data_IF_988269861599
#
_entry.id   IF_988269861599
#
_cell.length_a   1.000
_cell.length_b   1.000
_cell.length_c   1.000
_cell.angle_alpha   90.00
_cell.angle_beta   90.00
_cell.angle_gamma   90.00
#
_symmetry.space_group_name_H-M   'P 1'
#
loop_
_entity.id
_entity.type
_entity.pdbx_description
1 polymer ?
#
# COMPACT_ATOMS: atom_id res chain seq x y z
N UNK A 1 -10.95 -4.95 0.68
CA UNK A 1 -9.51 -4.67 0.46
C UNK A 1 -9.54 -4.63 -1.15
N UNK A 2 -8.05 -4.32 -1.39
CA UNK A 2 -7.65 -4.20 -2.66
C UNK A 2 -6.22 -4.98 -2.61
N UNK A 3 -5.82 -5.72 -3.24
CA UNK A 3 -4.36 -6.14 -3.34
C UNK A 3 -4.04 -5.70 -4.94
N UNK A 4 -2.72 -5.23 -4.69
CA UNK A 4 -2.22 -4.92 -6.28
C UNK A 4 -0.43 -5.72 -6.20
N UNK A 5 0.09 -5.97 -7.19
CA UNK A 5 1.61 -5.79 -7.66
C UNK A 5 1.69 -4.74 -8.37
N UNK A 6 2.56 -3.69 -7.71
CA UNK A 6 3.27 -2.39 -8.53
C UNK A 6 4.54 -2.73 -9.01
N UNK A 7 4.68 -2.69 -10.34
CA UNK A 7 6.44 -2.41 -10.53
C UNK A 7 6.61 -1.06 -11.57
N UNK A 8 7.39 -0.21 -10.34
CA UNK A 8 7.82 0.89 -10.46
C UNK A 8 8.83 1.04 -11.47
N UNK A 9 8.84 1.44 -13.12
CA UNK A 9 9.83 1.47 -13.82
C UNK A 9 10.23 2.96 -13.99
N UNK A 10 9.34 3.70 -13.42
CA UNK A 10 9.30 5.54 -13.54
C UNK A 10 9.10 5.63 -12.34
N UNK A 11 9.26 7.01 -11.51
CA UNK A 11 8.57 7.58 -10.40
C UNK A 11 7.37 7.49 -10.87
N UNK A 12 6.42 7.11 -9.66
CA UNK A 12 5.09 7.15 -9.75
C UNK A 12 4.42 8.93 -9.21
N UNK A 13 3.24 9.37 -9.23
CA UNK A 13 2.81 10.84 -8.98
C UNK A 13 3.02 10.62 -7.72
N UNK A 14 3.29 12.02 -6.97
CA UNK A 14 3.44 12.45 -5.75
C UNK A 14 1.79 12.55 -5.59
N UNK A 15 1.26 11.88 -4.23
CA UNK A 15 -0.60 12.15 -4.42
C UNK A 15 -0.80 12.07 -2.56
N UNK A 16 -1.66 11.79 -2.28
CA UNK A 16 -2.20 11.90 -0.86
C UNK A 16 -3.35 10.78 -1.22
N UNK A 17 -4.22 10.13 -0.57
CA UNK A 17 -5.35 10.13 -0.33
C UNK A 17 -5.96 10.42 1.19
N UNK A 18 -7.43 10.78 0.37
CA UNK A 18 -8.61 11.23 2.01
C UNK A 18 -8.82 9.95 2.69
N UNK A 19 -9.11 9.86 4.23
CA UNK A 19 -9.84 9.09 5.44
C UNK A 19 -11.32 9.03 4.22
N UNK A 20 -11.99 8.04 4.99
CA UNK A 20 -13.43 8.18 5.16
C UNK A 20 -14.48 8.83 5.01
N UNK A 21 -14.45 9.72 5.68
CA UNK A 21 -15.33 10.75 5.99
C UNK A 21 -15.25 11.73 4.81
N UNK A 22 -14.22 12.30 4.56
CA UNK A 22 -13.87 13.42 3.31
C UNK A 22 -14.15 12.47 1.97
N UNK A 23 -13.72 10.82 1.73
CA UNK A 23 -14.12 10.50 0.90
C UNK A 23 -15.26 10.07 0.60
N UNK A 24 -16.12 9.42 1.58
CA UNK A 24 -17.59 9.63 1.27
C UNK A 24 -18.47 10.81 0.83
N UNK A 25 -17.60 12.05 1.88
CA UNK A 25 -18.43 13.37 1.47
C UNK A 25 -18.30 13.87 0.22
N UNK A 26 -17.33 13.76 -0.72
CA UNK A 26 -17.01 14.57 -1.81
C UNK A 26 -16.77 13.41 -3.15
N UNK A 27 -15.96 12.24 -2.79
CA UNK A 27 -16.38 11.29 -3.84
C UNK A 27 -17.17 10.28 -3.92
N UNK A 28 -18.18 10.03 -2.58
CA UNK A 28 -18.98 9.09 -3.01
C UNK A 28 -18.29 7.59 -2.43
N UNK A 29 -16.83 7.53 -2.14
CA UNK A 29 -16.48 6.36 -1.90
C UNK A 29 -15.26 6.42 -0.83
N UNK A 30 -14.71 4.99 0.03
CA UNK A 30 -14.11 4.62 0.55
C UNK A 30 -13.08 5.64 1.00
N UNK A 31 -12.17 5.74 2.24
CA UNK A 31 -10.58 6.64 1.98
C UNK A 31 -9.93 5.73 1.63
N UNK A 32 -8.46 5.69 1.42
CA UNK A 32 -7.26 5.09 0.89
C UNK A 32 -6.33 5.00 2.50
N UNK A 33 -6.56 4.30 3.30
CA UNK A 33 -5.24 3.94 3.73
C UNK A 33 -4.42 2.43 3.14
N UNK A 34 -3.26 2.20 3.07
CA UNK A 34 -2.25 1.36 2.21
C UNK A 34 -1.45 0.82 3.17
N UNK A 35 -0.63 -0.19 2.81
CA UNK A 35 0.48 -0.63 3.10
C UNK A 35 1.23 -1.56 2.03
N UNK A 36 2.47 -1.31 1.84
CA UNK A 36 3.39 -1.71 0.60
C UNK A 36 4.20 -2.50 1.07
N UNK A 37 4.65 -3.65 0.77
CA UNK A 37 5.75 -5.14 1.20
C UNK A 37 6.78 -4.67 0.24
N UNK A 38 7.46 -4.47 0.25
CA UNK A 38 8.50 -4.73 -0.99
C UNK A 38 8.70 -5.86 -1.40
N UNK A 39 8.81 -5.88 -2.66
CA UNK A 39 9.25 -7.69 -3.06
C UNK A 39 10.26 -7.13 -3.77
N UNK A 40 11.00 -6.35 -4.33
CA UNK A 40 12.38 -5.91 -5.19
C UNK A 40 12.71 -4.35 -4.99
N UNK A 41 13.74 -4.44 -4.77
CA UNK A 41 14.32 -2.67 -4.50
C UNK A 41 15.53 -2.62 -5.55
N UNK A 42 15.85 -1.70 -6.33
CA UNK A 42 17.42 -1.75 -7.25
C UNK A 42 18.35 -0.98 -5.84
N UNK A 43 19.41 -0.86 -6.42
CA UNK A 43 20.41 -0.10 -5.13
C UNK A 43 19.83 1.11 -5.33
N UNK A 44 20.32 1.75 -4.07
CA UNK A 44 19.95 3.04 -4.22
C UNK A 44 18.40 3.45 -4.30
N UNK A 45 17.27 2.52 -4.17
CA UNK A 45 16.12 3.16 -4.38
C UNK A 45 15.37 3.61 -3.07
N UNK A 46 14.39 4.34 -3.48
CA UNK A 46 13.86 4.62 -2.40
C UNK A 46 12.35 5.10 -2.67
N UNK A 47 11.68 5.43 -1.74
CA UNK A 47 10.37 6.39 -1.82
C UNK A 47 9.76 7.54 -0.93
N UNK A 48 9.21 8.30 -1.11
CA UNK A 48 9.05 9.31 -0.55
C UNK A 48 7.34 8.99 0.58
N UNK A 49 7.69 9.27 1.76
CA UNK A 49 6.52 9.20 3.13
C UNK A 49 6.26 9.85 3.99
N UNK A 50 5.53 10.83 3.61
CA UNK A 50 5.10 11.67 4.93
C UNK A 50 6.03 13.17 4.08
N UNK A 51 5.84 14.16 5.65
CA UNK A 51 6.97 14.95 5.44
C UNK A 51 8.50 14.99 6.02
N UNK A 52 9.57 15.54 5.86
CA UNK A 52 10.67 15.83 6.38
C UNK A 52 10.91 17.03 7.67
N UNK A 53 10.00 17.47 7.70
CA UNK A 53 9.30 18.46 8.93
C UNK A 53 7.86 18.91 8.74
N UNK A 54 7.54 19.39 9.65
CA UNK A 54 6.07 20.64 9.76
C UNK A 54 6.27 21.48 8.51
N UNK A 55 5.14 21.46 7.98
CA UNK A 55 4.54 22.64 6.71
C UNK A 55 3.40 23.27 7.02
N UNK A 56 3.23 24.65 6.91
CA UNK A 56 1.81 24.87 6.90
C UNK A 56 1.15 24.74 5.35
N UNK A 57 -0.39 25.12 5.29
CA UNK A 57 -0.59 24.89 4.33
C UNK A 57 -0.25 25.72 3.23
N UNK A 58 -0.06 26.95 3.39
CA UNK A 58 0.60 27.86 2.28
C UNK A 58 1.83 27.27 1.97
N UNK A 59 2.62 26.72 2.83
CA UNK A 59 4.32 26.29 1.83
C UNK A 59 3.79 25.12 1.05
N UNK A 60 2.67 24.34 1.73
CA UNK A 60 2.16 22.85 0.82
C UNK A 60 2.02 23.42 -0.13
N UNK A 61 0.90 24.82 -0.69
CA UNK A 61 0.11 25.16 -1.95
C UNK A 61 1.72 25.65 -2.94
N UNK A 62 2.43 26.51 -2.36
CA UNK A 62 3.49 27.56 -2.69
C UNK A 62 4.80 26.23 -3.80
N UNK A 63 4.82 25.08 -2.74
CA UNK A 63 5.65 24.44 -2.97
C UNK A 63 5.54 23.48 -4.34
N UNK A 64 3.69 22.76 -4.76
CA UNK A 64 3.21 22.07 -5.25
C UNK A 64 3.35 23.39 -6.38
N UNK A 65 2.98 24.30 -6.46
CA UNK A 65 3.07 25.46 -7.75
C UNK A 65 3.98 25.52 -7.89
N UNK A 66 5.60 25.75 -7.16
CA UNK A 66 6.95 26.00 -7.66
C UNK A 66 7.54 24.43 -8.04
N UNK A 67 7.00 23.43 -8.15
CA UNK A 67 7.67 22.30 -8.44
C UNK A 67 8.65 21.61 -7.01
N UNK A 68 8.53 22.19 -5.93
CA UNK A 68 9.97 22.54 -4.85
C UNK A 68 8.95 21.25 -4.15
N UNK A 69 8.45 20.41 -4.10
CA UNK A 69 8.02 19.64 -3.00
C UNK A 69 8.75 18.77 -2.52
N UNK A 70 9.20 17.78 -3.53
CA UNK A 70 10.54 17.07 -3.09
C UNK A 70 11.08 16.95 -2.10
N UNK A 71 11.77 18.45 -2.04
CA UNK A 71 12.86 18.91 -1.05
C UNK A 71 12.13 19.22 0.41
N UNK A 72 11.08 19.23 0.79
CA UNK A 72 10.34 18.45 1.83
C UNK A 72 9.81 17.53 2.49
N UNK A 73 9.85 16.44 1.41
CA UNK A 73 9.53 15.29 1.79
C UNK A 73 10.20 14.34 2.26
N UNK A 74 9.89 13.19 2.84
CA UNK A 74 10.74 12.51 3.67
C UNK A 74 11.13 11.00 2.71
N UNK A 75 12.22 11.28 2.66
CA UNK A 75 13.07 10.09 1.38
C UNK A 75 13.21 9.16 2.53
N UNK A 76 12.81 7.91 1.81
CA UNK A 76 12.85 6.36 3.17
C UNK A 76 13.36 5.52 1.62
N UNK A 77 14.62 5.04 1.94
CA UNK A 77 15.13 3.93 1.25
C UNK A 77 15.08 3.15 1.76
N UNK A 78 14.48 1.98 0.84
CA UNK A 78 13.96 0.22 1.32
C UNK A 78 14.75 -0.86 0.30
N UNK A 79 14.78 -1.92 1.02
CA UNK A 79 15.06 -2.93 0.31
C UNK A 79 13.77 -4.07 0.31
N UNK A 80 14.02 -5.09 -0.56
CA UNK A 80 13.33 -6.36 -0.04
C UNK A 80 12.89 -6.45 1.18
N UNK A 81 11.63 -7.02 1.26
CA UNK A 81 11.52 -7.28 2.76
C UNK A 81 10.99 -6.07 3.90
N UNK A 82 11.19 -5.13 3.41
CA UNK A 82 10.97 -3.66 4.09
C UNK A 82 9.16 -3.66 3.80
N UNK A 83 8.75 -3.18 4.96
CA UNK A 83 7.18 -2.59 4.81
C UNK A 83 6.93 -1.34 5.37
N UNK A 84 5.97 -0.62 4.39
CA UNK A 84 5.40 0.60 4.36
C UNK A 84 3.98 0.70 5.39
N UNK A 85 3.75 1.73 6.13
CA UNK A 85 2.04 1.54 6.44
C UNK A 85 2.24 2.93 6.24
N UNK A 86 0.92 3.24 5.44
CA UNK A 86 0.19 4.60 4.85
C UNK A 86 -0.96 5.06 5.11
N UNK A 87 -0.78 5.73 6.13
CA UNK A 87 -2.52 6.03 6.93
C UNK A 87 -2.94 7.07 5.81
N UNK A 88 -4.18 7.36 5.58
CA UNK A 88 -4.88 8.11 5.25
C UNK A 88 -4.67 10.20 5.36
N UNK A 89 -4.82 10.57 4.82
CA UNK A 89 -3.71 11.96 4.51
C UNK A 89 -1.95 11.63 4.75
N UNK A 90 -1.86 11.07 4.34
CA UNK A 90 -0.12 10.65 4.21
C UNK A 90 0.55 11.22 2.46
N UNK A 91 1.24 12.06 2.54
CA UNK A 91 1.46 12.16 0.88
C UNK A 91 3.10 11.34 0.88
N UNK A 92 2.59 10.86 -0.48
CA UNK A 92 3.89 9.65 -0.75
C UNK A 92 3.71 9.60 -1.93
N UNK A 93 4.61 8.63 -2.72
CA UNK A 93 5.35 7.79 -4.39
C UNK A 93 6.31 7.02 -3.66
N UNK A 94 6.13 6.26 -4.53
CA UNK A 94 6.52 5.53 -5.09
C UNK A 94 7.60 6.06 -6.39
N UNK A 95 9.20 5.50 -5.65
CA UNK A 95 9.74 6.03 -7.18
C UNK A 95 10.82 5.05 -7.98
N UNK A 96 11.22 4.92 -8.98
CA UNK A 96 11.49 4.14 -9.82
C UNK A 96 12.64 3.27 -9.26
N UNK A 97 12.24 1.41 -10.01
CA UNK A 97 13.34 0.62 -9.68
C UNK A 97 12.74 0.09 -8.17
N UNK A 98 11.54 0.30 -7.89
CA UNK A 98 10.80 -0.70 -6.36
C UNK A 98 9.38 -1.50 -6.92
N UNK A 99 9.27 -2.74 -6.52
CA UNK A 99 8.46 -3.66 -6.97
C UNK A 99 7.45 -3.95 -5.23
N UNK A 100 6.79 -3.27 -5.24
CA UNK A 100 5.88 -3.73 -3.89
C UNK A 100 4.85 -4.80 -4.25
N UNK A 101 4.08 -5.02 -3.22
CA UNK A 101 2.67 -5.58 -3.42
C UNK A 101 1.81 -4.54 -1.82
N UNK A 102 0.89 -4.00 -2.59
CA UNK A 102 0.11 -3.14 -1.83
C UNK A 102 -1.49 -3.51 -1.82
N UNK A 103 -1.44 -3.41 -0.02
CA UNK A 103 -2.39 -3.96 0.33
C UNK A 103 -3.37 -2.57 0.49
N UNK A 104 -4.48 -2.39 0.38
CA UNK A 104 -5.45 -0.73 0.80
C UNK A 104 -7.07 -1.30 0.53
N UNK A 105 -7.46 -0.52 1.34
CA UNK A 105 -8.77 -0.42 1.32
C UNK A 105 -9.58 -0.35 -0.30
N UNK A 106 -10.89 -1.23 -0.56
CA UNK A 106 -11.05 -0.85 -1.50
C UNK A 106 -11.55 0.61 -2.18
N UNK A 107 -10.57 1.17 -2.58
CA UNK A 107 -10.66 2.76 -3.37
C UNK A 107 -10.26 2.99 -4.38
N UNK A 108 -10.35 3.56 -5.16
CA UNK A 108 -9.41 4.27 -6.15
C UNK A 108 -9.59 6.18 -6.13
N UNK A 109 -9.59 6.30 -4.76
CA UNK A 109 -9.66 7.74 -4.93
C UNK A 109 -8.40 8.28 -4.58
N UNK A 110 -7.40 9.40 -5.58
CA UNK A 110 -6.39 9.71 -5.25
C UNK A 110 -6.06 11.52 -6.01
N UNK A 111 -5.21 11.78 -5.05
CA UNK A 111 -5.51 13.19 -4.97
C UNK A 111 -3.47 13.69 -5.67
N UNK A 112 -3.55 13.64 -6.93
CA UNK A 112 -2.45 13.53 -7.56
C UNK A 112 -1.79 15.11 -7.56
N UNK A 113 -0.26 15.04 -6.69
CA UNK A 113 -0.34 16.59 -6.72
C UNK A 113 1.46 17.01 -7.26
N UNK A 114 1.92 16.35 -7.81
CA UNK A 114 2.48 16.14 -8.91
C UNK A 114 2.85 14.95 -9.69
N UNK A 115 3.01 15.12 -11.15
CA UNK A 115 2.71 14.06 -12.15
C UNK A 115 4.17 14.11 -12.94
N UNK A 116 5.44 15.13 -12.61
CA UNK A 116 6.26 15.26 -13.57
C UNK A 116 6.04 15.45 -15.21
N UNK A 117 4.88 16.43 -15.23
CA UNK A 117 4.70 16.30 -16.00
C UNK A 117 4.46 15.11 -17.69
N UNK A 118 3.97 14.02 -16.76
CA UNK A 118 3.56 12.55 -17.99
C UNK A 118 2.07 12.96 -18.64
N UNK A 119 2.25 12.59 -19.52
CA UNK A 119 1.11 13.07 -20.45
C UNK A 119 0.28 11.21 -20.76
N UNK A 120 -0.86 11.29 -20.14
CA UNK A 120 -2.04 10.42 -20.60
C UNK A 120 -1.81 9.94 -21.57
N UNK A 121 -3.04 9.17 -21.76
CA UNK A 121 -3.31 7.91 -23.30
C UNK A 121 -3.91 8.89 -24.22
N UNK A 122 -4.45 10.69 -23.46
CA UNK A 122 -4.84 11.36 -24.62
C UNK A 122 -4.25 12.11 -25.18
N UNK A 123 -2.84 11.99 -24.36
CA UNK A 123 -1.33 13.37 -24.74
C UNK A 123 -1.76 14.27 -24.24
N UNK A 124 -2.30 14.40 -23.06
CA UNK A 124 -2.56 15.58 -22.21
C UNK A 124 -2.02 15.28 -20.74
N UNK A 125 -1.52 16.29 -19.91
CA UNK A 125 -0.79 16.10 -18.59
C UNK A 125 -2.04 15.54 -17.59
N UNK A 126 -1.93 14.65 -17.14
CA UNK A 126 -2.72 14.14 -16.17
C UNK A 126 -3.12 15.08 -15.17
N UNK A 127 -4.72 14.79 -14.86
CA UNK A 127 -5.22 16.36 -14.14
C UNK A 127 -4.78 15.73 -12.23
N UNK A 128 -3.92 17.52 -12.10
CA UNK A 128 -4.14 17.30 -10.34
C UNK A 128 -5.18 17.88 -9.78
N UNK A 129 -5.02 17.32 -8.32
CA UNK A 129 -6.16 17.53 -7.53
C UNK A 129 -5.46 18.47 -6.10
N UNK A 130 -5.17 19.17 -6.75
CA UNK A 130 -4.28 20.58 -5.62
C UNK A 130 -5.42 20.98 -4.44
N UNK A 131 -6.70 21.13 -4.63
CA UNK A 131 -7.28 21.77 -3.57
C UNK A 131 -7.70 20.62 -2.94
N UNK A 132 -8.42 19.61 -3.10
CA UNK A 132 -8.65 18.39 -2.18
C UNK A 132 -7.31 17.71 -1.51
N UNK A 133 -6.23 17.80 -2.01
CA UNK A 133 -4.72 17.34 -1.71
C UNK A 133 -4.68 18.65 -0.55
N UNK A 134 -4.91 19.52 -0.74
CA UNK A 134 -4.55 20.80 0.52
C UNK A 134 -5.09 20.40 1.83
N UNK A 135 -6.55 19.97 1.48
CA UNK A 135 -7.71 19.82 2.68
C UNK A 135 -7.01 18.51 3.23
N UNK A 136 -6.64 17.52 2.77
CA UNK A 136 -6.44 16.08 3.11
C UNK A 136 -5.52 15.79 3.44
N UNK A 137 -4.26 16.50 3.40
CA UNK A 137 -2.73 16.26 3.45
C UNK A 137 -2.39 16.88 5.10
N UNK A 138 -2.01 15.55 5.74
CA UNK A 138 -1.19 15.87 7.20
C UNK A 138 -0.24 16.77 6.50
N UNK A 139 0.31 17.17 7.81
CA UNK A 139 1.50 18.40 7.34
C UNK A 139 2.28 18.59 8.80
N UNK A 140 2.55 17.60 9.13
CA UNK A 140 3.56 17.57 10.23
C UNK A 140 4.28 16.26 10.01
N UNK A 141 5.44 16.19 10.60
CA UNK A 141 6.77 15.74 10.47
C UNK A 141 6.11 14.17 10.56
N UNK A 142 6.86 13.43 9.74
CA UNK A 142 6.93 11.67 9.87
C UNK A 142 5.50 11.00 9.67
N UNK A 143 5.41 10.05 9.61
CA UNK A 143 4.33 9.28 9.68
C UNK A 143 4.02 8.64 10.95
N UNK A 144 3.13 8.44 11.66
CA UNK A 144 2.70 7.48 12.77
C UNK A 144 2.35 6.20 12.46
N UNK A 145 4.11 5.56 12.66
CA UNK A 145 3.65 4.09 12.70
C UNK A 145 2.88 2.89 13.99
N UNK A 146 2.08 2.85 14.30
CA UNK A 146 1.26 1.87 15.16
C UNK A 146 1.73 0.76 15.94
N UNK A 147 1.85 0.17 16.94
CA UNK A 147 2.46 -0.89 17.53
C UNK A 147 1.60 -1.68 16.66
N UNK A 148 1.83 -2.95 15.73
CA UNK A 148 0.65 -3.63 14.84
C UNK A 148 1.09 -5.42 15.94
N UNK A 149 1.54 -5.39 17.07
CA UNK A 149 1.12 -6.39 17.88
C UNK A 149 2.04 -7.75 16.61
N UNK A 150 3.02 -7.76 16.13
CA UNK A 150 3.91 -8.50 15.79
C UNK A 150 2.99 -9.29 14.24
N UNK A 151 2.13 -8.26 13.61
CA UNK A 151 1.92 -8.18 11.84
C UNK A 151 2.69 -6.69 11.45
N UNK A 152 2.66 -7.53 9.52
CA UNK A 152 3.10 -6.53 9.00
C UNK A 152 2.76 -5.25 8.97
N UNK A 153 1.03 -5.22 9.04
CA UNK A 153 0.34 -4.32 9.41
C UNK A 153 -1.07 -4.24 9.78
N UNK A 154 -1.75 -3.54 10.31
CA UNK A 154 -3.11 -4.08 11.31
C UNK A 154 -3.85 -2.39 11.98
N UNK A 155 -4.77 -2.51 10.76
CA UNK A 155 -5.42 -1.01 11.27
C UNK A 155 -7.69 -1.60 10.92
N UNK A 156 -8.09 -0.88 11.13
CA UNK A 156 -9.62 -0.93 11.01
C UNK A 156 -9.94 -1.68 9.62
N UNK A 157 -8.97 -1.71 8.35
CA UNK A 157 -9.64 -2.11 7.02
C UNK A 157 -8.65 -3.95 7.00
N UNK A 158 -7.68 -3.78 7.61
CA UNK A 158 -6.60 -4.91 7.14
C UNK A 158 -6.28 -5.48 7.83
N UNK A 159 -6.01 -6.61 8.17
CA UNK A 159 -4.29 -6.95 8.96
C UNK A 159 -3.82 -8.26 7.73
N UNK A 160 -2.27 -7.69 8.06
CA UNK A 160 -1.53 -8.20 6.69
C UNK A 160 -0.43 -8.96 7.35
N UNK A 161 0.00 -10.40 7.78
CA UNK A 161 0.92 -11.17 7.68
C UNK A 161 1.86 -11.65 6.71
N UNK A 162 3.21 -11.92 7.40
CA UNK A 162 3.88 -12.95 6.25
C UNK A 162 3.84 -14.32 7.26
N UNK A 163 3.65 -15.23 6.15
CA UNK A 163 3.62 -16.89 6.42
C UNK A 163 5.14 -17.56 5.53
N UNK A 164 5.47 -18.17 6.58
CA UNK A 164 6.51 -19.03 5.48
C UNK A 164 6.45 -20.54 6.18
N UNK A 165 6.10 -21.14 5.32
CA UNK A 165 5.49 -22.32 5.44
C UNK A 165 6.99 -23.39 6.17
N UNK A 166 6.60 -24.81 7.18
CA UNK A 166 5.57 -25.25 7.52
C UNK A 166 4.56 -23.97 8.42
N UNK A 167 3.37 -23.24 7.90
CA UNK A 167 2.68 -22.34 9.25
C UNK A 167 1.27 -22.47 8.35
N UNK A 168 0.68 -22.46 9.79
CA UNK A 168 -0.49 -22.26 9.76
C UNK A 168 -1.13 -20.73 9.86
N UNK A 169 -2.67 -20.21 9.14
CA UNK A 169 -3.27 -19.49 9.42
C UNK A 169 -4.76 -19.68 9.75
N UNK A 170 -5.10 -18.75 10.49
CA UNK A 170 -6.79 -19.21 10.62
C UNK A 170 -7.94 -18.56 9.63
N UNK A 171 -8.77 -19.13 8.73
CA UNK A 171 -9.64 -18.53 7.90
C UNK A 171 -11.15 -18.41 9.12
N UNK A 172 -10.92 -17.51 10.15
CA UNK A 172 -12.79 -17.93 10.58
C UNK A 172 -13.55 -17.40 10.01
N UNK A 173 -14.83 -17.33 11.08
CA UNK A 173 -16.03 -16.93 10.38
C UNK A 173 -16.30 -15.09 10.05
N UNK A 174 -15.58 -14.79 10.58
CA UNK A 174 -15.06 -13.31 11.41
C UNK A 174 -14.58 -12.61 9.80
N UNK A 175 -13.97 -13.33 8.52
CA UNK A 175 -13.02 -12.77 8.00
C UNK A 175 -12.56 -13.84 6.71
N UNK A 176 -12.53 -13.35 5.25
CA UNK A 176 -11.91 -14.72 5.04
C UNK A 176 -10.12 -14.29 4.89
N UNK A 177 -9.59 -15.12 3.97
CA UNK A 177 -8.11 -15.27 4.34
C UNK A 177 -7.85 -14.98 2.67
N UNK A 178 -7.10 -13.60 2.27
CA UNK A 178 -6.16 -13.79 1.23
C UNK A 178 -4.52 -13.77 1.23
N UNK A 179 -4.29 -15.04 0.05
CA UNK A 179 -2.93 -15.53 0.35
C UNK A 179 -2.32 -14.96 -0.87
N UNK A 180 -1.50 -14.29 -0.95
CA UNK A 180 -0.47 -13.99 -2.49
C UNK A 180 1.17 -14.57 -2.08
N UNK A 181 1.16 -15.42 -2.83
CA UNK A 181 2.16 -16.18 -2.84
C UNK A 181 3.66 -15.21 -3.11
N UNK A 182 4.32 -15.14 -2.65
CA UNK A 182 5.72 -14.25 -2.69
C UNK A 182 6.86 -14.86 -2.74
N UNK A 183 7.14 -16.19 -2.82
CA UNK A 183 8.37 -17.14 -2.88
C UNK A 183 7.66 -18.45 -2.71
N UNK A 184 8.65 -19.34 -3.76
CA UNK A 184 8.00 -20.91 -3.14
C UNK A 184 7.28 -21.75 -3.95
N UNK A 185 7.04 -23.05 -3.57
CA UNK A 185 6.17 -23.57 -4.14
C UNK A 185 6.11 -24.70 -3.33
N UNK A 186 4.41 -25.33 -3.26
CA UNK A 186 3.95 -25.93 -1.85
C UNK A 186 2.98 -26.02 -2.11
N UNK A 187 1.83 -26.50 -1.33
CA UNK A 187 0.50 -26.78 -1.48
C UNK A 187 -0.64 -25.86 0.09
N UNK A 188 -1.53 -25.57 -0.41
CA UNK A 188 -2.73 -24.83 0.67
C UNK A 188 -3.39 -25.99 0.76
N UNK A 189 -3.78 -25.97 2.10
CA UNK A 189 -4.62 -26.87 2.37
C UNK A 189 -6.00 -26.29 3.61
N UNK A 190 -7.14 -26.37 3.25
CA UNK A 190 -8.03 -25.63 3.98
C UNK A 190 -9.48 -26.27 3.77
N UNK A 191 -10.28 -26.81 4.93
CA UNK A 191 -11.47 -26.53 4.69
C UNK A 191 -11.78 -28.59 4.19
N UNK A 192 -10.57 -29.22 4.16
CA UNK A 192 -10.49 -30.54 3.36
C UNK A 192 -9.85 -30.42 2.14
N UNK A 193 -9.99 -29.56 1.59
CA UNK A 193 -9.64 -29.35 0.07
C UNK A 193 -7.63 -28.58 0.13
N UNK A 194 -6.95 -29.13 -1.37
CA UNK A 194 -5.72 -29.18 -0.89
C UNK A 194 -5.21 -28.30 -2.14
N UNK A 195 -4.95 -27.37 -2.33
CA UNK A 195 -4.60 -26.45 -3.36
C UNK A 195 -2.87 -26.45 -3.96
N UNK A 196 -2.66 -26.92 -4.79
CA UNK A 196 -1.08 -26.45 -5.26
C UNK A 196 -1.22 -24.93 -5.74
N UNK A 197 0.33 -24.64 -4.76
CA UNK A 197 0.49 -22.92 -4.88
C UNK A 197 2.06 -22.84 -4.88
N UNK A 198 2.48 -21.79 -5.94
CA UNK A 198 3.98 -21.39 -6.09
C UNK A 198 4.17 -19.45 -6.72
N UNK A 199 4.79 -19.63 -6.81
CA UNK A 199 5.17 -17.72 -6.64
C UNK A 199 4.06 -17.12 -7.63
N UNK A 200 3.94 -15.75 -7.55
CA UNK A 200 3.01 -15.16 -7.86
C UNK A 200 1.49 -15.43 -8.33
N UNK A 201 1.03 -16.36 -7.60
CA UNK A 201 -0.32 -16.96 -7.46
C UNK A 201 -1.20 -15.87 -6.19
N UNK A 202 -2.50 -16.16 -6.39
CA UNK A 202 -2.76 -15.42 -5.43
C UNK A 202 -4.38 -16.68 -4.62
N UNK A 203 -4.21 -17.11 -3.90
CA UNK A 203 -5.27 -18.20 -3.16
C UNK A 203 -6.43 -16.84 -2.31
N UNK A 204 -7.71 -16.84 -2.30
CA UNK A 204 -8.48 -16.46 -1.60
C UNK A 204 -9.97 -17.91 -0.82
N UNK A 205 -9.36 -17.61 0.42
CA UNK A 205 -10.41 -18.60 1.16
C UNK A 205 -11.40 -17.87 1.96
N UNK A 206 -12.82 -18.34 1.54
CA UNK A 206 -13.98 -18.14 1.99
C UNK A 206 -13.81 -17.66 3.79
N UNK A 207 -14.75 -17.15 4.02
CA UNK A 207 -14.69 -16.81 5.73
C UNK A 207 -15.09 -17.96 6.21
N UNK A 208 -14.62 -18.16 7.23
CA UNK A 208 -15.39 -19.76 7.62
C UNK A 208 -14.89 -21.20 6.78
N UNK A 209 -13.65 -21.02 6.45
CA UNK A 209 -13.10 -21.51 5.78
C UNK A 209 -12.00 -23.17 6.62
N UNK A 210 -12.09 -22.32 8.11
CA UNK A 210 -11.25 -22.99 8.85
C UNK A 210 -9.61 -22.76 9.05
N UNK A 211 -8.77 -23.92 8.99
CA UNK A 211 -7.24 -23.28 9.22
C UNK A 211 -6.87 -23.48 7.89
N UNK A 212 -5.78 -22.58 7.40
CA UNK A 212 -5.71 -22.71 6.39
C UNK A 212 -4.09 -23.37 6.47
N UNK A 213 -3.40 -24.34 5.66
CA UNK A 213 -1.52 -24.84 6.36
C UNK A 213 -1.37 -25.05 4.78
N UNK A 214 0.24 -24.17 5.61
CA UNK A 214 0.68 -23.71 4.44
C UNK A 214 2.11 -24.91 3.94
N UNK A 215 2.38 -25.70 3.02
CA UNK A 215 3.36 -26.94 3.16
C UNK A 215 4.78 -26.33 2.40
N UNK A 216 5.29 -27.32 1.88
CA UNK A 216 7.07 -26.94 1.13
C UNK A 216 7.43 -25.56 1.30
N UNK A 217 7.76 -25.18 0.54
CA UNK A 217 8.47 -23.47 0.55
C UNK A 217 7.68 -22.36 0.63
N UNK A 218 6.36 -22.36 0.24
CA UNK A 218 5.56 -21.09 0.37
C UNK A 218 6.08 -20.30 1.67
N UNK A 219 6.39 -18.96 1.00
CA UNK A 219 6.50 -17.74 1.39
C UNK A 219 5.37 -16.61 1.09
N UNK A 220 3.90 -16.28 1.89
CA UNK A 220 2.78 -15.69 1.26
C UNK A 220 2.71 -14.32 2.31
N UNK A 221 2.11 -13.23 1.81
CA UNK A 221 1.15 -12.14 2.18
C UNK A 221 -0.36 -12.50 2.86
N UNK A 222 -0.59 -12.99 3.82
CA UNK A 222 -2.28 -12.80 4.57
C UNK A 222 -2.58 -12.18 4.73
N UNK A 223 -3.99 -11.28 3.74
CA UNK A 223 -4.70 -10.32 3.89
C UNK A 223 -5.79 -10.88 4.94
N UNK A 224 -6.51 -10.58 5.78
CA UNK A 224 -7.99 -10.42 6.17
C UNK A 224 -8.39 -8.94 6.30
N UNK A 225 -9.82 -8.81 7.08
CA UNK A 225 -10.62 -7.75 7.54
C UNK A 225 -10.40 -8.08 8.94
#
# INVERSE_FOLDING_TARGET
VLIKLIDAAKDLSIQVHPDDAYARAHEGQNGKTEMWYVLSAAPDAFLYCGFSRDISRDELARRIADNTLPEVLCRVNVKAGDTVFIPAGTIHAICRGIVVAEVQQSSNVTYRVCDYGRLGPDGKPRALHIAQALDVTRRTAGVPTPDFGGHLARCDYFTVDLLAAPQAAPCGAESFLSLLILDGEGEVRCGGEAVRAKKGESLFLPAGSGEARLTGTLRALATRI
#
